data_IF_307486951083
#
_entry.id   IF_307486951083
#
_cell.length_a   1.000
_cell.length_b   1.000
_cell.length_c   1.000
_cell.angle_alpha   90.00
_cell.angle_beta   90.00
_cell.angle_gamma   90.00
#
_symmetry.space_group_name_H-M   'P 1'
#
loop_
_entity.id
_entity.type
_entity.pdbx_description
1 polymer ?
#
# COMPACT_ATOMS: atom_id res chain seq x y z
N UNK A 1 -36.40 61.19 -4.34
CA UNK A 1 -36.54 60.35 -4.13
C UNK A 1 -35.04 59.58 -5.19
N UNK A 2 -34.28 59.52 -5.69
CA UNK A 2 -33.17 59.08 -5.88
C UNK A 2 -31.89 58.26 -4.99
N UNK A 3 -32.13 59.39 -3.64
CA UNK A 3 -31.01 59.13 -2.82
C UNK A 3 -31.76 57.87 -1.80
N UNK A 4 -32.82 57.26 -1.40
CA UNK A 4 -33.37 56.88 -1.08
C UNK A 4 -33.24 55.25 -1.24
N UNK A 5 -33.20 54.93 -2.26
CA UNK A 5 -33.26 53.89 -3.39
C UNK A 5 -32.07 53.03 -3.17
N UNK A 6 -30.87 54.23 -3.48
CA UNK A 6 -29.49 53.58 -3.34
C UNK A 6 -29.10 53.09 -2.20
N UNK A 7 -29.78 53.63 -1.25
CA UNK A 7 -28.88 53.50 0.22
C UNK A 7 -29.89 51.78 0.41
N UNK A 8 -30.83 51.53 0.37
CA UNK A 8 -31.32 50.46 0.38
C UNK A 8 -31.26 49.45 -0.33
N UNK A 9 -30.56 49.76 -1.60
CA UNK A 9 -29.35 48.66 -2.37
C UNK A 9 -28.46 48.23 -1.93
N UNK A 10 -27.53 49.66 -1.55
CA UNK A 10 -26.48 49.30 -1.09
C UNK A 10 -26.70 48.04 1.06
N UNK A 11 -27.83 48.78 1.41
CA UNK A 11 -27.69 47.64 2.64
C UNK A 11 -28.17 45.98 2.07
N UNK A 12 -29.10 46.07 0.99
CA UNK A 12 -29.03 44.56 0.29
C UNK A 12 -28.21 43.87 -0.23
N UNK A 13 -27.09 44.83 -0.89
CA UNK A 13 -25.91 43.97 -1.03
C UNK A 13 -25.36 43.62 0.19
N UNK A 14 -24.50 44.14 0.78
CA UNK A 14 -24.14 44.22 2.23
C UNK A 14 -24.57 42.98 3.00
N UNK A 15 -25.74 42.74 2.97
CA UNK A 15 -26.89 41.90 3.42
C UNK A 15 -26.00 40.12 2.33
N UNK A 16 -26.13 40.63 1.50
CA UNK A 16 -25.90 39.06 0.58
C UNK A 16 -24.55 39.14 0.52
N UNK A 17 -23.58 40.15 0.56
CA UNK A 17 -22.65 40.00 0.84
C UNK A 17 -21.87 39.12 2.68
N UNK A 18 -23.14 39.45 3.30
CA UNK A 18 -22.44 38.52 4.72
C UNK A 18 -22.64 37.33 4.71
N UNK A 19 -24.24 36.84 3.99
CA UNK A 19 -24.49 35.65 3.48
C UNK A 19 -23.56 34.37 3.13
N UNK A 20 -22.87 34.90 2.16
CA UNK A 20 -21.96 34.08 1.52
C UNK A 20 -20.89 33.96 2.12
N UNK A 21 -20.69 35.13 3.38
CA UNK A 21 -18.84 34.79 4.16
C UNK A 21 -19.60 33.30 5.44
N UNK A 22 -20.69 33.22 5.26
CA UNK A 22 -21.39 31.82 6.55
C UNK A 22 -21.65 30.64 5.72
N UNK A 23 -21.36 30.30 4.42
CA UNK A 23 -21.92 29.19 3.18
C UNK A 23 -20.14 28.49 3.65
N UNK A 24 -19.35 28.39 3.68
CA UNK A 24 -18.53 27.72 3.90
C UNK A 24 -18.33 26.77 5.11
N UNK A 25 -19.52 25.76 5.12
CA UNK A 25 -19.47 24.92 6.19
C UNK A 25 -17.71 23.60 5.84
N UNK A 26 -17.51 24.39 7.01
CA UNK A 26 -16.18 23.15 7.15
C UNK A 26 -16.39 21.73 6.32
N UNK A 27 -15.92 20.80 6.15
CA UNK A 27 -16.15 19.35 5.82
C UNK A 27 -15.77 18.86 7.06
N UNK A 28 -16.21 19.23 8.01
CA UNK A 28 -15.46 18.34 9.45
C UNK A 28 -15.92 16.75 9.04
N UNK A 29 -14.69 16.40 8.83
CA UNK A 29 -14.77 14.89 8.39
C UNK A 29 -15.23 14.14 9.94
N UNK A 30 -16.28 13.11 9.56
CA UNK A 30 -16.96 12.58 11.03
C UNK A 30 -15.19 12.49 11.71
N UNK A 31 -15.82 11.88 13.73
CA UNK A 31 -14.67 11.41 14.10
C UNK A 31 -15.05 9.83 14.29
N UNK A 32 -13.97 9.44 14.28
CA UNK A 32 -13.78 7.76 13.77
C UNK A 32 -12.91 7.31 15.11
N UNK A 33 -12.25 8.29 16.14
CA UNK A 33 -11.78 7.55 17.20
C UNK A 33 -11.74 6.49 18.03
N UNK A 34 -13.49 6.36 18.21
CA UNK A 34 -13.75 5.85 18.75
C UNK A 34 -14.11 4.25 18.18
N UNK A 35 -13.95 3.81 16.74
CA UNK A 35 -13.81 2.96 15.92
C UNK A 35 -12.88 1.74 16.19
N UNK A 36 -13.14 0.56 17.00
CA UNK A 36 -12.19 -0.12 17.20
C UNK A 36 -11.77 -0.58 15.82
N UNK A 37 -10.21 -0.52 15.45
CA UNK A 37 -9.87 -1.46 14.01
C UNK A 37 -8.50 -1.30 14.74
N UNK A 38 -8.03 -2.82 14.01
CA UNK A 38 -6.76 -3.01 14.65
C UNK A 38 -6.25 -3.80 13.09
N UNK A 39 -4.79 -3.47 13.17
CA UNK A 39 -3.92 -3.80 11.66
C UNK A 39 -2.89 -4.99 12.08
N UNK A 40 -3.20 -6.19 11.28
CA UNK A 40 -2.06 -7.25 11.62
C UNK A 40 -1.28 -6.85 10.35
N UNK A 41 -0.11 -6.64 10.52
CA UNK A 41 1.05 -7.04 9.29
C UNK A 41 2.16 -7.72 9.50
N UNK A 42 2.67 -7.63 8.11
CA UNK A 42 3.51 -8.85 7.88
C UNK A 42 4.88 -8.59 6.99
N UNK A 43 6.03 -9.11 7.11
CA UNK A 43 7.00 -8.20 6.37
C UNK A 43 7.75 -9.53 5.75
N UNK A 44 6.96 -9.75 4.15
CA UNK A 44 7.12 -10.88 3.61
C UNK A 44 8.32 -10.29 2.59
N UNK A 45 8.60 -9.66 2.33
CA UNK A 45 10.19 -8.81 2.19
C UNK A 45 11.36 -9.26 2.60
N UNK A 46 10.84 -9.22 4.41
CA UNK A 46 12.11 -9.60 5.55
C UNK A 46 12.37 -11.18 5.39
N UNK A 47 10.88 -11.63 5.63
CA UNK A 47 11.00 -12.95 5.71
C UNK A 47 11.92 -13.93 4.46
N UNK A 48 11.33 -13.25 3.38
CA UNK A 48 11.38 -13.78 1.80
C UNK A 48 13.32 -13.76 1.77
N UNK A 49 14.05 -12.15 2.07
CA UNK A 49 15.60 -11.91 2.14
C UNK A 49 16.34 -12.67 3.37
N UNK A 50 15.85 -13.22 4.37
CA UNK A 50 16.31 -14.10 5.15
C UNK A 50 15.87 -15.76 5.15
N UNK A 51 15.40 -15.80 3.88
CA UNK A 51 15.68 -17.42 3.16
C UNK A 51 17.08 -17.74 3.22
N UNK A 52 17.64 -19.01 4.00
CA UNK A 52 18.94 -19.77 4.01
C UNK A 52 18.81 -19.84 2.09
N UNK A 53 19.66 -19.82 1.12
CA UNK A 53 19.85 -20.11 -0.05
C UNK A 53 20.30 -21.57 -0.52
N UNK A 54 20.79 -22.55 1.13
CA UNK A 54 21.28 -23.67 0.98
C UNK A 54 19.84 -24.89 1.16
N UNK A 55 18.77 -24.23 1.78
CA UNK A 55 17.87 -24.82 2.44
C UNK A 55 16.48 -24.28 1.92
N UNK A 56 16.37 -23.70 0.53
CA UNK A 56 15.37 -22.85 0.16
C UNK A 56 14.25 -23.78 0.44
N UNK A 57 14.09 -24.97 0.02
CA UNK A 57 12.67 -25.72 0.37
C UNK A 57 12.03 -25.55 2.21
N UNK A 58 12.61 -25.74 2.52
CA UNK A 58 12.79 -25.49 4.24
C UNK A 58 12.34 -23.75 4.71
N UNK A 59 12.89 -23.20 4.01
CA UNK A 59 12.43 -21.42 3.67
C UNK A 59 11.12 -21.64 3.74
N UNK A 60 10.87 -21.90 2.26
CA UNK A 60 9.86 -21.54 1.85
C UNK A 60 8.36 -22.42 2.32
N UNK A 61 8.62 -23.70 2.93
CA UNK A 61 7.99 -24.34 3.81
C UNK A 61 7.37 -23.82 5.33
N UNK A 62 8.21 -22.87 6.12
CA UNK A 62 8.13 -21.84 7.32
C UNK A 62 6.88 -21.10 6.38
N UNK A 63 7.45 -20.01 5.78
CA UNK A 63 6.99 -18.95 4.90
C UNK A 63 5.54 -19.27 4.33
N UNK A 64 5.32 -20.69 4.19
CA UNK A 64 3.86 -21.38 3.91
C UNK A 64 2.95 -21.43 4.67
N UNK A 65 3.46 -21.96 6.28
CA UNK A 65 3.10 -21.68 7.34
C UNK A 65 2.80 -20.73 7.74
N UNK A 66 3.13 -19.21 7.47
CA UNK A 66 2.85 -17.91 7.76
C UNK A 66 2.08 -17.46 6.52
N UNK A 67 1.93 -17.62 5.66
CA UNK A 67 1.38 -17.32 4.67
C UNK A 67 0.34 -17.94 4.04
N UNK A 68 -0.35 -18.36 4.22
CA UNK A 68 -0.79 -19.83 3.81
C UNK A 68 -1.44 -19.93 1.99
N UNK A 69 -1.67 -19.08 1.69
CA UNK A 69 -2.70 -18.59 0.57
C UNK A 69 -1.75 -17.63 -0.50
N UNK A 70 -1.11 -16.70 0.41
CA UNK A 70 -0.93 -15.51 -0.44
C UNK A 70 0.87 -15.84 -0.87
N UNK A 71 1.04 -17.01 -0.01
CA UNK A 71 2.89 -17.01 -0.55
C UNK A 71 3.10 -17.71 -2.34
N UNK A 72 1.99 -18.88 -2.45
CA UNK A 72 1.69 -19.49 -3.69
C UNK A 72 1.33 -17.94 -4.99
N UNK A 73 0.50 -16.92 -4.45
CA UNK A 73 0.11 -15.97 -5.48
C UNK A 73 1.30 -15.20 -5.73
N UNK A 74 2.45 -14.98 -4.09
CA UNK A 74 2.98 -13.99 -4.61
C UNK A 74 4.41 -14.75 -5.52
N UNK A 75 4.51 -16.00 -4.96
CA UNK A 75 5.68 -16.84 -5.89
C UNK A 75 5.48 -17.14 -7.40
N UNK A 76 3.66 -17.74 -7.71
CA UNK A 76 3.51 -17.75 -9.08
C UNK A 76 3.06 -16.82 -9.68
N UNK A 77 1.78 -16.22 -9.37
CA UNK A 77 1.98 -14.75 -10.06
C UNK A 77 2.70 -13.61 -9.88
N UNK A 78 3.18 -13.38 -9.15
CA UNK A 78 3.74 -11.35 -8.74
C UNK A 78 5.32 -11.78 -9.15
N UNK A 79 5.81 -13.25 -9.07
CA UNK A 79 7.42 -13.19 -9.31
C UNK A 79 7.35 -14.49 -10.30
N UNK A 80 6.26 -14.91 -10.91
CA UNK A 80 6.80 -15.98 -12.36
C UNK A 80 7.52 -16.81 -12.04
N UNK A 81 7.55 -17.30 -10.65
CA UNK A 81 8.23 -18.76 -10.33
C UNK A 81 7.69 -20.01 -10.38
N UNK A 82 6.01 -19.87 -11.25
CA UNK A 82 5.19 -21.17 -11.54
C UNK A 82 5.71 -21.90 -10.44
N UNK A 83 5.44 -21.88 -9.27
CA UNK A 83 5.59 -22.57 -7.66
C UNK A 83 4.34 -22.33 -7.40
N UNK A 84 3.47 -23.13 -6.85
CA UNK A 84 3.04 -23.68 -5.36
C UNK A 84 2.86 -25.02 -4.64
N UNK A 85 1.80 -25.35 -3.64
CA UNK A 85 1.98 -26.34 -2.52
C UNK A 85 2.38 -26.32 -1.60
N UNK A 86 3.07 -26.94 -1.10
CA UNK A 86 3.74 -27.79 0.07
C UNK A 86 5.21 -27.35 0.53
N UNK A 87 5.65 -27.09 -0.82
CA UNK A 87 7.37 -26.78 -1.14
C UNK A 87 7.94 -27.59 -0.58
N UNK A 88 7.62 -29.17 -0.19
CA UNK A 88 8.53 -30.31 0.15
C UNK A 88 9.38 -30.40 -0.79
N UNK A 89 9.13 -30.44 -2.16
CA UNK A 89 9.88 -30.94 -3.31
C UNK A 89 10.04 -29.91 -4.38
N UNK A 90 10.76 -28.83 -4.37
CA UNK A 90 10.88 -27.93 -5.05
C UNK A 90 11.98 -28.25 -6.39
N UNK A 91 11.26 -28.45 -7.55
CA UNK A 91 11.99 -28.76 -9.42
C UNK A 91 13.45 -27.73 -8.67
N UNK A 92 14.44 -28.56 -9.15
CA UNK A 92 15.85 -27.95 -9.87
C UNK A 92 16.21 -26.61 -10.16
N UNK A 93 15.31 -26.25 -11.35
CA UNK A 93 15.36 -25.13 -12.40
C UNK A 93 14.46 -24.13 -11.19
N UNK A 94 13.53 -24.50 -10.67
CA UNK A 94 12.59 -22.97 -9.90
C UNK A 94 13.78 -22.83 -8.85
N UNK A 95 14.56 -23.76 -7.88
CA UNK A 95 15.25 -23.87 -6.86
C UNK A 95 16.54 -22.83 -6.97
N UNK A 96 16.76 -23.10 -8.69
CA UNK A 96 17.90 -22.71 -8.80
C UNK A 96 17.54 -21.00 -9.17
N UNK A 97 16.66 -20.62 -9.86
CA UNK A 97 15.62 -19.59 -10.10
C UNK A 97 15.51 -18.64 -9.03
N UNK A 98 15.29 -19.25 -7.89
CA UNK A 98 14.99 -18.90 -6.33
C UNK A 98 16.27 -19.13 -5.70
N UNK A 99 17.03 -19.12 -6.08
CA UNK A 99 18.80 -19.00 -5.45
C UNK A 99 18.87 -17.90 -6.07
N UNK A 100 19.33 -17.78 -7.38
CA UNK A 100 19.87 -16.43 -8.05
C UNK A 100 18.81 -14.99 -7.53
N UNK A 101 17.87 -15.04 -7.29
CA UNK A 101 16.72 -14.13 -7.22
C UNK A 101 17.37 -13.72 -5.42
N UNK A 102 17.72 -14.74 -4.88
CA UNK A 102 17.82 -14.17 -3.46
C UNK A 102 19.24 -14.07 -3.01
N UNK A 103 20.27 -14.28 -4.24
CA UNK A 103 21.68 -13.90 -4.35
C UNK A 103 22.20 -13.09 -5.39
N UNK A 104 21.63 -12.88 -6.40
CA UNK A 104 22.28 -11.91 -7.38
C UNK A 104 22.10 -10.58 -6.83
N UNK A 105 22.93 -9.71 -6.73
CA UNK A 105 23.46 -8.24 -6.10
C UNK A 105 22.31 -7.25 -6.48
N UNK A 106 21.74 -7.07 -7.86
CA UNK A 106 20.92 -6.34 -8.25
C UNK A 106 19.41 -6.64 -6.98
N UNK A 107 19.00 -7.99 -7.19
CA UNK A 107 17.76 -8.67 -6.19
C UNK A 107 18.26 -8.16 -4.79
N UNK A 108 19.50 -8.68 -4.50
CA UNK A 108 19.96 -8.20 -3.10
C UNK A 108 19.87 -7.10 -2.46
N UNK A 109 20.29 -6.14 -3.00
CA UNK A 109 20.53 -4.50 -3.38
C UNK A 109 19.16 -4.14 -2.83
N UNK A 110 17.78 -4.24 -3.80
CA UNK A 110 16.92 -3.82 -3.55
C UNK A 110 16.48 -4.32 -2.61
N UNK A 111 16.52 -5.06 -1.62
CA UNK A 111 16.29 -6.00 -0.52
C UNK A 111 16.36 -4.93 0.66
N UNK A 112 17.96 -5.13 0.95
CA UNK A 112 18.44 -4.03 1.23
C UNK A 112 18.13 -2.69 1.87
N UNK A 113 18.29 -2.28 0.07
CA UNK A 113 17.16 -0.36 -0.16
C UNK A 113 16.15 -0.52 0.61
N UNK A 114 15.15 -1.81 0.84
CA UNK A 114 14.05 -1.30 1.14
C UNK A 114 14.15 -1.68 2.61
N UNK A 115 14.99 -2.48 2.86
CA UNK A 115 15.72 -2.74 4.79
C UNK A 115 15.94 -1.39 5.37
N UNK A 116 16.57 -0.56 4.79
CA UNK A 116 17.33 0.63 5.10
C UNK A 116 16.00 1.31 5.16
N UNK A 117 15.30 1.65 4.15
CA UNK A 117 14.71 2.87 3.83
C UNK A 117 13.13 2.66 4.97
N UNK A 118 12.77 1.43 5.12
CA UNK A 118 11.79 0.97 5.80
C UNK A 118 12.49 0.12 7.06
N UNK A 119 12.76 0.44 8.05
CA UNK A 119 13.74 -0.23 9.40
C UNK A 119 12.15 -0.52 9.62
N UNK A 120 11.19 0.16 9.83
CA UNK A 120 9.87 -0.37 10.58
C UNK A 120 8.83 -0.05 9.38
N UNK A 121 7.15 0.13 9.87
CA UNK A 121 6.12 0.03 8.81
C UNK A 121 4.74 0.71 10.22
N UNK A 122 5.60 0.51 11.20
CA UNK A 122 4.90 1.50 12.37
C UNK A 122 3.71 2.40 11.81
N UNK A 123 4.30 3.73 11.16
CA UNK A 123 3.64 4.99 10.85
C UNK A 123 2.95 4.65 9.65
N UNK A 124 3.45 3.50 9.08
CA UNK A 124 1.73 3.37 7.54
C UNK A 124 0.64 2.62 8.30
N UNK A 125 1.47 1.45 9.33
CA UNK A 125 0.12 0.99 10.01
C UNK A 125 -0.98 1.81 10.46
N UNK A 126 -0.45 2.92 11.20
CA UNK A 126 -0.72 4.48 12.09
C UNK A 126 -2.31 4.86 11.04
N UNK A 127 -1.54 4.78 9.44
CA UNK A 127 -2.14 5.42 8.97
C UNK A 127 -3.30 5.08 7.88
N UNK A 128 -2.71 3.50 7.88
CA UNK A 128 -3.92 2.57 7.35
C UNK A 128 -5.31 2.26 8.82
N UNK A 129 -4.97 2.02 9.83
CA UNK A 129 -5.61 2.34 10.83
C UNK A 129 -6.71 3.02 10.93
N UNK A 130 -6.17 4.09 10.76
CA UNK A 130 -6.70 5.32 10.41
C UNK A 130 -7.89 5.41 9.23
N UNK A 131 -7.44 5.42 8.03
CA UNK A 131 -8.01 4.98 6.76
C UNK A 131 -9.17 3.50 6.94
N UNK A 132 -8.84 2.43 7.65
CA UNK A 132 -9.81 1.43 8.35
C UNK A 132 -10.90 1.76 9.21
N UNK A 133 -11.01 3.21 10.03
CA UNK A 133 -11.57 3.34 10.69
C UNK A 133 -12.45 4.26 10.01
N UNK A 134 -12.05 5.48 9.15
CA UNK A 134 -12.80 5.87 8.15
C UNK A 134 -13.57 4.67 7.32
N UNK A 135 -13.16 3.71 6.55
CA UNK A 135 -13.81 3.33 5.80
C UNK A 135 -14.89 1.97 6.53
N UNK A 136 -14.99 1.51 7.85
CA UNK A 136 -15.38 1.03 8.59
C UNK A 136 -16.96 1.87 9.05
N UNK A 137 -16.84 2.95 9.50
CA UNK A 137 -17.67 3.98 9.74
C UNK A 137 -18.48 4.48 8.62
N UNK A 138 -18.63 4.23 7.09
CA UNK A 138 -19.17 4.41 5.69
C UNK A 138 -19.31 2.61 5.94
N UNK A 139 -18.71 2.18 6.11
CA UNK A 139 -19.32 0.05 5.72
C UNK A 139 -18.95 -0.71 6.74
N UNK A 140 -19.53 -0.70 7.81
CA UNK A 140 -19.43 -1.25 9.02
C UNK A 140 -19.13 -3.12 8.93
N UNK A 141 -19.39 -3.17 7.67
CA UNK A 141 -19.07 -4.92 7.43
C UNK A 141 -17.81 -5.46 7.05
N UNK A 142 -17.08 -3.98 6.30
CA UNK A 142 -16.36 -4.16 5.54
C UNK A 142 -15.53 -4.88 6.28
N UNK A 143 -14.59 -6.44 5.71
CA UNK A 143 -13.30 -6.89 6.96
C UNK A 143 -12.10 -5.87 7.12
N UNK A 144 -10.93 -5.99 7.64
CA UNK A 144 -10.16 -5.13 7.63
C UNK A 144 -9.09 -6.80 7.50
N UNK A 145 -8.58 -6.47 6.64
CA UNK A 145 -7.39 -7.44 5.81
C UNK A 145 -6.21 -7.55 6.31
N UNK A 146 -5.93 -8.39 6.34
CA UNK A 146 -4.14 -8.43 6.53
C UNK A 146 -3.11 -7.34 6.12
N UNK A 147 -2.18 -7.14 6.37
CA UNK A 147 -1.19 -5.92 5.63
C UNK A 147 -0.04 -6.83 5.12
N UNK A 148 0.16 -7.01 3.65
CA UNK A 148 1.64 -7.89 3.72
C UNK A 148 2.38 -6.68 2.74
N UNK A 149 3.84 -6.51 3.60
CA UNK A 149 4.55 -5.71 2.79
C UNK A 149 5.64 -6.60 1.84
N UNK A 150 5.82 -6.34 0.96
CA UNK A 150 6.15 -7.14 0.05
C UNK A 150 7.34 -6.85 -0.97
N UNK A 151 8.44 -7.11 -1.50
CA UNK A 151 9.12 -6.81 -2.85
C UNK A 151 8.73 -7.11 -3.72
N UNK A 152 7.94 -5.84 -4.99
CA UNK A 152 7.39 -6.54 -6.12
C UNK A 152 8.35 -6.47 -7.37
N UNK A 153 9.75 -6.57 -6.89
CA UNK A 153 10.97 -6.42 -7.89
C UNK A 153 10.80 -5.21 -8.72
N UNK A 154 10.14 -4.58 -8.82
CA UNK A 154 10.08 -3.50 -9.43
C UNK A 154 8.96 -3.88 -10.36
N UNK A 155 8.03 -4.56 -10.07
CA UNK A 155 6.89 -5.58 -11.36
C UNK A 155 5.89 -4.59 -11.20
N UNK A 156 5.81 -3.39 -10.60
CA UNK A 156 4.33 -1.90 -10.26
C UNK A 156 3.36 -2.57 -9.54
N UNK A 157 3.65 -3.57 -9.09
CA UNK A 157 2.47 -3.90 -7.85
C UNK A 157 2.63 -3.25 -6.89
N UNK A 158 2.65 -1.82 -6.80
CA UNK A 158 2.80 -0.75 -5.29
C UNK A 158 1.51 -0.83 -4.30
N UNK A 159 -0.01 -1.34 -4.50
CA UNK A 159 -0.89 -1.83 -3.83
C UNK A 159 -1.89 -2.40 -4.55
N UNK A 160 -1.89 -3.79 -4.18
CA UNK A 160 -3.49 -4.22 -4.50
C UNK A 160 -4.26 -5.13 -3.47
N UNK A 161 -5.50 -5.73 -3.62
CA UNK A 161 -6.05 -6.53 -2.89
C UNK A 161 -5.96 -8.05 -2.92
N UNK A 162 -5.94 -8.70 -2.13
CA UNK A 162 -5.69 -10.48 -2.02
C UNK A 162 -7.35 -10.77 -2.01
N UNK A 163 -7.99 -10.90 -2.58
CA UNK A 163 -9.56 -11.04 -2.03
C UNK A 163 -10.00 -9.66 -0.89
N UNK A 164 -10.34 -10.64 0.10
CA UNK A 164 -10.80 -9.93 1.17
C UNK A 164 -9.95 -10.12 2.31
N UNK A 165 -9.02 -10.91 1.94
CA UNK A 165 -8.11 -11.96 2.94
C UNK A 165 -6.77 -11.14 3.38
N UNK A 166 -5.93 -10.50 2.58
CA UNK A 166 -4.60 -9.41 2.70
C UNK A 166 -4.72 -8.15 1.44
N UNK A 167 -4.11 -7.26 1.72
CA UNK A 167 -3.49 -6.44 1.18
C UNK A 167 -1.87 -6.32 0.88
N UNK A 168 -1.88 -6.52 -0.40
CA UNK A 168 -0.10 -6.80 -0.76
C UNK A 168 0.79 -5.32 -1.24
N UNK A 169 1.79 -4.75 -0.35
CA UNK A 169 2.20 -3.45 -0.64
C UNK A 169 3.39 -3.65 -0.66
N UNK A 170 3.89 -3.25 -2.49
CA UNK A 170 5.03 -3.38 -2.76
C UNK A 170 6.26 -2.18 -2.11
N UNK A 171 6.99 -2.43 -1.09
CA UNK A 171 7.71 -1.63 -0.74
C UNK A 171 8.56 -0.87 -1.30
N UNK A 172 9.06 -1.98 -2.50
CA UNK A 172 9.87 -1.42 -3.57
C UNK A 172 9.46 -0.37 -4.23
N UNK A 173 8.13 -0.18 -4.40
CA UNK A 173 7.23 0.60 -5.54
C UNK A 173 7.58 2.06 -4.51
N UNK A 174 7.88 2.62 -3.67
CA UNK A 174 7.56 3.55 -2.73
C UNK A 174 9.65 3.99 -2.27
N UNK A 175 10.54 4.04 -3.04
CA UNK A 175 11.70 4.03 -2.38
C UNK A 175 12.06 5.84 -2.72
N UNK A 176 10.83 7.02 -2.86
CA UNK A 176 10.99 8.14 -3.46
C UNK A 176 11.37 7.83 -4.26
N UNK A 177 11.11 9.40 -5.08
CA UNK A 177 11.15 9.94 -6.58
C UNK A 177 12.39 9.44 -6.97
N UNK A 178 13.49 9.93 -6.11
CA UNK A 178 14.97 10.01 -6.80
C UNK A 178 15.46 8.57 -7.06
N UNK A 179 14.48 7.45 -6.47
CA UNK A 179 15.12 6.04 -6.27
C UNK A 179 15.47 5.65 -7.81
N UNK A 180 17.08 5.39 -8.62
CA UNK A 180 16.96 5.41 -10.02
C UNK A 180 16.70 4.31 -10.87
N UNK A 181 15.87 3.50 -10.05
CA UNK A 181 16.04 1.99 -11.21
C UNK A 181 14.18 2.52 -11.83
N UNK A 182 13.59 3.75 -11.21
CA UNK A 182 12.06 3.71 -11.45
C UNK A 182 12.10 3.90 -13.10
N UNK A 183 13.17 4.97 -13.68
CA UNK A 183 13.42 5.06 -15.08
C UNK A 183 13.62 4.07 -15.89
N UNK A 184 14.53 3.32 -15.46
CA UNK A 184 14.90 2.24 -15.76
C UNK A 184 14.19 1.23 -16.54
N UNK A 185 12.93 0.91 -15.46
CA UNK A 185 11.88 0.53 -15.60
C UNK A 185 10.63 0.96 -16.29
N UNK A 186 10.94 1.98 -16.93
CA UNK A 186 9.86 3.08 -17.81
C UNK A 186 8.58 3.33 -17.01
N UNK A 187 9.15 3.35 -15.96
CA UNK A 187 7.67 4.01 -14.76
C UNK A 187 8.06 5.54 -14.99
N UNK A 188 6.10 5.65 -15.95
CA UNK A 188 6.40 7.07 -16.08
C UNK A 188 6.73 8.19 -15.11
N UNK A 189 7.35 9.62 -15.66
CA UNK A 189 7.47 10.62 -14.43
C UNK A 189 6.19 11.19 -13.69
N UNK A 190 5.00 10.95 -14.04
CA UNK A 190 3.75 10.82 -13.35
C UNK A 190 3.58 10.17 -12.35
N UNK A 191 4.12 9.11 -12.57
CA UNK A 191 3.93 8.05 -11.62
C UNK A 191 4.77 8.02 -10.51
N UNK A 192 5.87 7.83 -10.78
CA UNK A 192 7.30 8.38 -10.27
C UNK A 192 7.04 9.50 -8.95
N UNK A 193 6.61 10.40 -9.33
CA UNK A 193 6.22 11.18 -7.80
C UNK A 193 5.59 11.18 -7.32
N UNK A 194 4.90 10.16 -7.20
CA UNK A 194 3.94 9.35 -6.04
C UNK A 194 4.56 8.39 -5.57
N UNK A 195 5.86 7.97 -5.84
CA UNK A 195 6.60 6.50 -5.45
C UNK A 195 7.00 7.05 -3.89
N UNK A 196 6.30 7.77 -3.29
CA UNK A 196 6.98 8.03 -1.41
C UNK A 196 6.12 7.42 -0.86
N UNK A 197 6.67 7.12 0.31
CA UNK A 197 5.70 6.79 1.43
C UNK A 197 3.97 7.21 2.06
N UNK A 198 3.87 8.55 1.83
CA UNK A 198 2.75 9.01 1.82
C UNK A 198 1.63 8.54 0.92
N UNK A 199 1.84 8.44 -0.13
CA UNK A 199 1.00 8.03 -0.57
C UNK A 199 0.65 6.56 -0.83
N UNK A 200 1.33 5.73 0.40
CA UNK A 200 0.57 4.18 0.05
C UNK A 200 -0.63 3.73 0.70
N UNK A 201 -1.19 4.47 1.63
CA UNK A 201 -2.67 4.81 2.39
C UNK A 201 -3.44 5.28 1.44
N UNK A 202 -2.90 6.08 0.52
CA UNK A 202 -4.20 6.34 -0.66
C UNK A 202 -4.00 5.71 -1.98
N UNK A 203 -3.29 4.65 -2.03
CA UNK A 203 -3.24 3.63 -3.01
C UNK A 203 -3.80 2.22 -2.89
N UNK A 204 -3.75 1.98 -1.39
CA UNK A 204 -4.46 0.45 -0.27
C UNK A 204 -5.65 1.00 -1.00
N UNK A 205 -6.35 2.44 -0.42
CA UNK A 205 -7.88 2.60 0.00
C UNK A 205 -8.03 2.61 -2.06
N UNK A 206 -7.23 3.46 -2.53
CA UNK A 206 -8.25 2.98 -3.92
C UNK A 206 -8.37 1.62 -4.51
N UNK A 207 -7.21 1.01 -4.32
CA UNK A 207 -7.42 -0.76 -4.44
C UNK A 207 -8.50 -0.80 -4.17
N UNK A 208 -8.88 -1.01 -3.11
CA UNK A 208 -10.04 -1.81 -2.18
C UNK A 208 -11.26 -0.87 -3.19
N UNK A 209 -11.55 0.39 -3.09
CA UNK A 209 -12.48 1.02 -3.97
C UNK A 209 -12.60 0.44 -5.08
N UNK A 210 -11.48 0.22 -5.90
CA UNK A 210 -11.61 -0.46 -7.18
C UNK A 210 -12.15 -2.24 -7.57
N UNK A 211 -11.76 -3.00 -5.90
CA UNK A 211 -12.13 -4.21 -5.81
C UNK A 211 -13.67 -4.42 -5.56
N UNK A 212 -14.44 -3.53 -4.92
CA UNK A 212 -15.43 -3.08 -4.44
C UNK A 212 -16.74 -3.21 -5.61
#
# INVERSE_FOLDING_TARGET
>A
MKHKNLRNILGVLSICSLIVMASCKENKHPDVSDMNVEITSYRLDRDMAAIDTNAISSGLMKLKQKYPQFLDFYLDTLMGFQIHGDYSDVNPGVNNGLKIFLTHPDFRGLFDTIAKHYPDTKDIDADLKKGFQYLKHYYPRYPVPDIIYLSSNLNNYAAFTYDTIAIGIGLDMYLGEQYPFYRSVEIPEYAIRRRKKEYIPVNVFKAIYTSM
#
